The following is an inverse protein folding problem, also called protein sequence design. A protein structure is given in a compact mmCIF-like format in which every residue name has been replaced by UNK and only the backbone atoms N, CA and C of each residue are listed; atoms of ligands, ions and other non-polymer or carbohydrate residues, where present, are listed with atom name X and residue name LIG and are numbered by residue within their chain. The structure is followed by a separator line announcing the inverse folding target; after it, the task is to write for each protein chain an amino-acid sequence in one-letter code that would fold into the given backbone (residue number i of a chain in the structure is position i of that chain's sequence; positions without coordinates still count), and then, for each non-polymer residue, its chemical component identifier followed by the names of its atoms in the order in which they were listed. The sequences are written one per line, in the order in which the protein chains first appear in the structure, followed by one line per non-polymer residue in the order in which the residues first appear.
data_IF_730857743191
#
_entry.id   IF_730857743191
#
_cell.length_a   1.000
_cell.length_b   1.000
_cell.length_c   1.000
_cell.angle_alpha   90.00
_cell.angle_beta   90.00
_cell.angle_gamma   90.00
#
_symmetry.space_group_name_H-M   'P 1'
#
loop_
_entity.id
_entity.type
_entity.pdbx_description
1 polymer ?
#
# COMPACT_ATOMS: atom_id res chain seq x y z
N UNK A 1 45.41 -19.01 62.17
CA UNK A 1 44.84 -18.30 61.24
C UNK A 1 45.31 -18.96 59.89
N UNK A 2 46.90 -18.98 59.12
CA UNK A 2 47.28 -19.10 58.25
C UNK A 2 46.37 -20.26 57.92
N UNK A 3 46.41 -21.76 58.02
CA UNK A 3 45.91 -22.42 56.94
C UNK A 3 44.77 -22.18 56.64
N UNK A 4 43.27 -21.87 57.22
CA UNK A 4 42.44 -21.10 56.92
C UNK A 4 42.04 -20.30 55.93
N UNK A 5 43.50 -19.60 56.05
CA UNK A 5 43.59 -18.55 54.30
C UNK A 5 43.81 -18.88 53.19
N UNK A 6 44.94 -20.17 53.87
CA UNK A 6 45.42 -21.07 52.59
C UNK A 6 44.02 -22.10 51.75
N UNK A 7 43.37 -22.71 52.30
CA UNK A 7 42.12 -23.08 51.78
C UNK A 7 41.12 -22.26 51.60
N UNK A 8 41.18 -20.96 51.75
CA UNK A 8 40.42 -19.97 51.23
C UNK A 8 40.80 -19.80 49.87
N UNK A 9 41.77 -19.75 49.70
CA UNK A 9 42.67 -19.07 48.81
C UNK A 9 42.41 -20.30 47.51
N UNK A 10 42.60 -21.79 47.82
CA UNK A 10 42.68 -23.02 47.20
C UNK A 10 41.28 -23.13 46.15
N UNK A 11 39.92 -22.49 47.26
CA UNK A 11 38.77 -23.17 46.99
C UNK A 11 38.41 -21.71 45.56
N UNK A 12 39.03 -20.67 45.81
CA UNK A 12 38.55 -19.22 44.86
C UNK A 12 39.70 -19.57 43.86
N UNK A 13 41.01 -20.11 43.65
CA UNK A 13 41.14 -20.36 42.52
C UNK A 13 40.97 -21.16 41.89
N UNK A 14 40.21 -22.63 42.31
CA UNK A 14 39.77 -23.36 41.43
C UNK A 14 38.67 -23.17 41.06
N UNK A 15 37.57 -22.36 41.91
CA UNK A 15 36.66 -21.18 41.31
C UNK A 15 36.92 -20.53 40.17
N UNK A 16 37.98 -19.97 40.34
CA UNK A 16 38.39 -19.00 39.24
C UNK A 16 38.81 -19.93 37.80
N UNK A 17 39.70 -20.91 37.80
CA UNK A 17 39.99 -22.08 37.03
C UNK A 17 38.45 -23.10 36.50
N UNK A 18 37.62 -23.28 37.42
CA UNK A 18 35.95 -23.67 36.68
C UNK A 18 35.83 -22.35 35.72
N UNK A 19 35.24 -21.36 36.07
CA UNK A 19 34.42 -20.15 35.44
C UNK A 19 35.37 -20.19 34.28
N UNK A 20 36.75 -19.66 34.18
CA UNK A 20 37.42 -19.48 32.86
C UNK A 20 37.64 -20.54 32.20
N UNK A 21 37.39 -21.90 32.32
CA UNK A 21 37.53 -22.80 31.61
C UNK A 21 35.48 -23.38 30.69
N UNK A 22 34.46 -22.87 31.60
CA UNK A 22 33.55 -22.76 31.36
C UNK A 22 32.82 -21.45 30.19
N UNK A 23 33.59 -20.27 30.18
CA UNK A 23 33.83 -19.30 29.35
C UNK A 23 34.68 -19.34 27.98
N UNK A 24 35.84 -20.26 28.01
CA UNK A 24 36.52 -20.79 27.12
C UNK A 24 35.80 -21.79 26.69
N UNK A 25 35.04 -22.68 27.16
CA UNK A 25 34.33 -23.49 26.53
C UNK A 25 33.03 -22.77 25.63
N UNK A 26 31.86 -22.22 26.22
CA UNK A 26 31.18 -21.45 25.40
C UNK A 26 31.28 -20.65 24.55
N UNK A 27 33.05 -19.99 24.58
CA UNK A 27 33.51 -19.44 23.29
C UNK A 27 33.74 -20.32 22.29
N UNK A 28 33.95 -21.66 22.30
CA UNK A 28 34.29 -22.52 21.29
C UNK A 28 32.86 -23.06 20.50
N UNK A 29 31.83 -22.61 21.42
CA UNK A 29 30.51 -23.12 21.21
C UNK A 29 29.88 -21.80 19.86
N UNK A 30 30.46 -20.88 19.67
CA UNK A 30 30.17 -19.64 18.97
C UNK A 30 31.20 -19.76 17.71
N UNK A 31 32.56 -20.21 18.02
CA UNK A 31 33.26 -20.61 17.20
C UNK A 31 33.15 -21.48 16.13
N UNK A 32 32.42 -22.36 16.33
CA UNK A 32 32.04 -24.22 16.17
C UNK A 32 30.66 -23.11 15.30
N UNK A 33 29.98 -22.38 15.13
CA UNK A 33 29.28 -21.93 14.87
C UNK A 33 29.27 -20.78 13.33
N UNK A 34 30.41 -20.06 13.49
CA UNK A 34 31.69 -19.37 12.45
C UNK A 34 31.74 -19.92 11.47
N UNK A 35 32.09 -21.60 11.81
CA UNK A 35 32.99 -22.80 11.38
C UNK A 35 32.57 -23.37 10.05
N UNK A 36 31.51 -22.14 9.11
CA UNK A 36 31.53 -23.06 7.69
C UNK A 36 31.35 -21.15 7.25
N UNK A 37 32.84 -20.67 6.97
CA UNK A 37 32.76 -19.48 6.18
C UNK A 37 32.32 -19.77 4.68
N UNK A 38 32.25 -20.96 3.84
CA UNK A 38 31.45 -21.10 2.62
C UNK A 38 29.83 -21.08 2.68
N UNK A 39 29.49 -21.33 3.51
CA UNK A 39 27.43 -21.34 4.00
C UNK A 39 27.04 -19.71 4.12
N UNK A 40 28.36 -19.16 4.50
CA UNK A 40 27.61 -17.76 5.14
C UNK A 40 28.28 -16.84 3.50
N UNK A 41 29.36 -17.21 2.72
CA UNK A 41 29.72 -16.68 1.24
C UNK A 41 28.31 -16.95 0.49
N UNK A 42 27.99 -18.14 0.24
CA UNK A 42 26.84 -18.49 -0.06
C UNK A 42 25.20 -17.61 0.06
N UNK A 43 25.30 -17.82 1.03
CA UNK A 43 24.40 -16.63 1.46
C UNK A 43 24.28 -15.30 0.84
N UNK A 44 25.40 -14.75 1.67
CA UNK A 44 25.53 -13.44 0.60
C UNK A 44 25.47 -13.56 -0.64
N UNK A 45 25.93 -14.44 -1.79
CA UNK A 45 25.66 -14.42 -3.30
C UNK A 45 24.14 -14.34 -3.29
N UNK A 46 23.59 -15.58 -2.98
CA UNK A 46 21.74 -15.26 -2.51
C UNK A 46 21.17 -14.14 -2.83
N UNK A 47 21.63 -13.52 -1.80
CA UNK A 47 20.86 -12.30 -1.25
C UNK A 47 21.52 -11.32 -2.14
N UNK A 48 22.70 -10.83 -2.58
CA UNK A 48 23.02 -9.95 -3.84
C UNK A 48 22.25 -10.50 -5.16
N UNK A 49 21.70 -11.82 -5.18
CA UNK A 49 21.30 -12.08 -6.45
C UNK A 49 20.05 -11.67 -6.23
N UNK A 50 18.86 -11.93 -5.05
CA UNK A 50 17.84 -11.63 -4.76
C UNK A 50 17.65 -10.05 -5.20
N UNK A 51 18.49 -8.93 -4.43
CA UNK A 51 18.48 -7.51 -4.55
C UNK A 51 18.75 -7.43 -6.09
N UNK A 52 19.58 -8.00 -7.21
CA UNK A 52 19.63 -6.95 -8.11
C UNK A 52 18.33 -7.68 -8.76
N UNK A 53 17.59 -9.21 -8.38
CA UNK A 53 16.68 -9.26 -9.26
C UNK A 53 15.34 -8.23 -9.14
N UNK A 54 15.40 -7.42 -7.51
CA UNK A 54 14.15 -6.75 -7.24
C UNK A 54 14.77 -5.32 -7.50
N UNK A 55 16.14 -4.86 -8.08
CA UNK A 55 16.14 -4.06 -8.77
C UNK A 55 15.76 -3.65 -10.23
N UNK A 56 15.43 -4.70 -10.91
CA UNK A 56 15.36 -5.03 -11.78
C UNK A 56 13.96 -5.11 -12.52
N UNK A 57 12.87 -5.54 -10.94
CA UNK A 57 11.43 -5.73 -11.34
C UNK A 57 11.14 -4.11 -10.65
N UNK A 58 11.65 -3.15 -9.71
CA UNK A 58 11.53 -1.96 -9.10
C UNK A 58 11.70 -0.74 -11.02
N UNK A 59 12.85 -1.25 -11.57
CA UNK A 59 13.27 -0.63 -12.71
C UNK A 59 11.95 -0.75 -13.68
N UNK A 60 11.70 -1.87 -13.94
CA UNK A 60 10.72 -2.21 -14.83
C UNK A 60 9.14 -1.97 -14.65
N UNK A 61 8.63 -1.46 -12.66
CA UNK A 61 7.87 -0.66 -12.59
C UNK A 61 7.40 0.97 -12.63
N UNK A 62 8.82 1.38 -12.81
CA UNK A 62 8.90 2.71 -12.64
C UNK A 62 8.73 3.16 -13.91
N UNK A 63 9.21 2.57 -15.00
CA UNK A 63 9.41 2.63 -16.59
C UNK A 63 7.71 2.32 -16.64
N UNK A 64 6.95 1.46 -16.46
CA UNK A 64 5.96 1.15 -16.61
C UNK A 64 4.35 2.41 -15.81
N UNK A 65 5.24 2.53 -14.85
CA UNK A 65 4.51 4.00 -14.20
C UNK A 65 4.57 4.98 -15.21
N UNK A 66 5.64 6.01 -15.44
CA UNK A 66 5.88 6.73 -16.16
C UNK A 66 5.28 6.34 -17.81
N UNK A 67 5.26 5.68 -18.34
CA UNK A 67 4.38 4.86 -19.39
C UNK A 67 2.52 5.54 -19.31
N UNK A 68 2.24 4.92 -18.60
CA UNK A 68 0.83 5.09 -17.89
C UNK A 68 0.85 6.32 -17.77
N UNK A 69 1.41 7.22 -17.18
CA UNK A 69 1.39 8.73 -16.46
C UNK A 69 1.54 9.42 -18.10
N UNK A 70 2.33 8.98 -18.93
CA UNK A 70 2.61 9.76 -20.47
C UNK A 70 0.92 9.39 -21.31
N UNK A 71 0.62 8.28 -20.98
CA UNK A 71 -1.07 8.16 -21.55
C UNK A 71 -1.94 8.98 -21.18
N UNK A 72 -1.93 8.95 -20.09
CA UNK A 72 -3.08 9.97 -19.10
C UNK A 72 -2.79 11.14 -19.58
N UNK A 73 -1.32 11.59 -19.44
CA UNK A 73 -1.67 12.98 -19.85
C UNK A 73 -1.70 13.57 -21.30
N UNK A 74 -1.51 12.32 -22.13
CA UNK A 74 -2.20 12.45 -23.91
C UNK A 74 -3.38 12.70 -23.76
N UNK A 75 -4.51 11.54 -23.51
CA UNK A 75 -5.75 11.35 -23.14
C UNK A 75 -6.30 12.96 -22.06
N UNK A 76 -5.65 12.94 -21.08
CA UNK A 76 -5.99 14.50 -21.06
C UNK A 76 -6.04 15.90 -21.93
N UNK A 77 -4.94 15.73 -22.58
CA UNK A 77 -4.36 17.13 -23.25
C UNK A 77 -5.76 16.69 -24.68
N UNK A 78 -6.19 15.72 -25.34
CA UNK A 78 -6.77 15.44 -26.73
C UNK A 78 -8.43 15.78 -25.75
N UNK A 79 -8.88 15.29 -24.60
CA UNK A 79 -10.11 15.87 -23.75
C UNK A 79 -10.70 17.49 -23.85
N UNK A 80 -8.47 18.49 -23.36
CA UNK A 80 -8.78 19.09 -23.30
C UNK A 80 -9.17 20.06 -24.65
N UNK A 81 -8.21 19.50 -25.73
CA UNK A 81 -8.87 20.17 -27.04
C UNK A 81 -9.74 19.71 -27.58
N UNK A 82 -10.67 18.90 -27.60
CA UNK A 82 -11.86 18.40 -28.07
C UNK A 82 -13.16 19.27 -26.92
N UNK A 83 -12.81 19.42 -25.79
CA UNK A 83 -13.30 20.73 -24.49
C UNK A 83 -12.86 22.09 -25.08
N UNK A 84 -12.31 22.53 -26.28
CA UNK A 84 -11.83 23.75 -26.59
C UNK A 84 -12.93 23.95 -28.22
N UNK A 85 -12.42 22.92 -28.31
CA UNK A 85 -13.12 22.62 -29.49
C UNK A 85 -14.99 23.10 -29.85
N UNK A 86 -15.35 22.41 -28.53
CA UNK A 86 -16.74 22.17 -28.34
C UNK A 86 -17.60 23.68 -27.47
N UNK A 87 -16.44 24.39 -26.89
CA UNK A 87 -16.89 25.59 -26.59
C UNK A 87 -16.55 26.97 -27.64
N UNK A 88 -15.49 26.94 -28.48
CA UNK A 88 -15.40 27.30 -29.84
C UNK A 88 -16.75 27.26 -30.71
N UNK A 89 -17.05 26.18 -30.44
CA UNK A 89 -18.59 26.28 -31.28
C UNK A 89 -19.76 26.55 -30.69
N UNK A 90 -19.55 26.43 -29.45
CA UNK A 90 -20.82 26.84 -28.28
C UNK A 90 -20.96 28.93 -28.78
N UNK A 91 -19.54 29.52 -28.76
CA UNK A 91 -19.60 30.62 -28.39
C UNK A 91 -20.10 31.17 -29.88
N UNK A 92 -19.73 30.35 -30.87
CA UNK A 92 -20.85 31.14 -32.26
C UNK A 92 -22.14 30.93 -32.61
N UNK A 93 -22.84 30.26 -31.28
CA UNK A 93 -24.29 30.52 -31.35
C UNK A 93 -24.69 30.93 -30.11
N UNK A 94 -25.27 32.46 -30.46
CA UNK A 94 -25.80 32.86 -28.83
C UNK A 94 -27.38 33.04 -29.50
N UNK A 95 -28.05 33.41 -28.65
CA UNK A 95 -28.44 32.95 -27.16
C UNK A 95 -30.17 32.74 -26.83
N UNK A 96 -30.46 31.66 -26.13
CA UNK A 96 -31.36 31.43 -25.75
C UNK A 96 -31.81 30.62 -24.61
N UNK A 97 -32.46 30.68 -23.29
CA UNK A 97 -33.09 29.95 -22.54
C UNK A 97 -32.40 29.79 -21.22
N UNK A 98 -32.65 30.61 -19.74
CA UNK A 98 -31.68 29.85 -18.75
C UNK A 98 -33.20 28.84 -18.20
N UNK A 99 -32.82 27.55 -18.04
CA UNK A 99 -33.46 26.88 -17.65
C UNK A 99 -33.07 25.58 -16.94
N UNK A 100 -31.70 25.28 -17.30
CA UNK A 100 -30.95 23.53 -17.38
C UNK A 100 -29.39 23.30 -16.88
N UNK A 101 -29.46 24.44 -15.84
CA UNK A 101 -28.48 24.50 -15.32
C UNK A 101 -27.95 23.05 -14.02
N UNK A 102 -28.82 22.53 -13.59
CA UNK A 102 -29.11 21.87 -13.05
C UNK A 102 -28.48 19.96 -13.42
N UNK A 103 -28.88 19.73 -14.37
CA UNK A 103 -28.42 18.60 -15.07
C UNK A 103 -26.68 18.45 -15.36
N UNK A 104 -26.13 19.69 -15.50
CA UNK A 104 -25.01 19.86 -15.96
C UNK A 104 -24.23 19.03 -14.86
N UNK A 105 -23.81 19.44 -13.48
CA UNK A 105 -23.56 19.59 -12.01
C UNK A 105 -23.70 17.91 -12.00
N UNK A 106 -24.55 17.15 -12.10
CA UNK A 106 -24.22 15.39 -11.87
C UNK A 106 -24.05 14.69 -13.01
N UNK A 107 -23.63 15.37 -14.55
CA UNK A 107 -22.51 14.57 -14.89
C UNK A 107 -21.24 14.95 -14.76
N UNK A 108 -20.58 16.18 -14.08
CA UNK A 108 -19.64 15.67 -13.55
C UNK A 108 -18.80 15.39 -12.44
N UNK A 109 -19.78 14.91 -11.83
CA UNK A 109 -19.59 14.21 -10.79
C UNK A 109 -19.31 12.24 -11.17
N UNK A 110 -20.13 12.41 -12.11
CA UNK A 110 -20.06 10.81 -12.67
C UNK A 110 -18.48 10.84 -13.76
N UNK A 111 -17.86 11.86 -13.89
CA UNK A 111 -16.74 11.71 -15.41
C UNK A 111 -15.59 11.13 -14.94
N UNK A 112 -15.36 10.68 -13.72
CA UNK A 112 -14.45 10.17 -12.61
C UNK A 112 -14.26 8.84 -12.25
N UNK A 113 -15.46 8.06 -12.49
CA UNK A 113 -15.99 6.90 -12.02
C UNK A 113 -16.00 5.86 -13.18
N UNK A 114 -15.12 4.98 -13.52
CA UNK A 114 -15.07 3.98 -14.13
C UNK A 114 -16.54 3.59 -14.80
N UNK A 115 -16.99 3.27 -15.92
CA UNK A 115 -18.36 2.96 -16.11
C UNK A 115 -18.86 1.94 -15.49
N UNK A 116 -18.37 0.74 -15.17
CA UNK A 116 -18.50 -0.46 -14.93
C UNK A 116 -19.52 0.29 -12.93
N UNK A 117 -19.60 1.17 -12.60
CA UNK A 117 -19.53 1.30 -11.22
C UNK A 117 -20.73 2.87 -11.36
N UNK A 118 -21.27 3.09 -12.52
CA UNK A 118 -22.23 4.36 -12.62
C UNK A 118 -23.81 3.75 -12.47
N UNK A 119 -23.51 2.57 -12.46
CA UNK A 119 -25.37 1.74 -12.34
C UNK A 119 -25.12 1.93 -10.87
N UNK A 120 -24.33 1.24 -10.34
CA UNK A 120 -24.19 1.22 -8.58
C UNK A 120 -24.34 2.67 -7.37
N UNK A 121 -23.74 3.65 -8.16
CA UNK A 121 -23.67 4.39 -7.87
C UNK A 121 -24.61 5.19 -7.43
N UNK A 122 -25.71 5.22 -9.14
CA UNK A 122 -26.80 5.78 -9.58
C UNK A 122 -28.10 5.18 -8.21
N UNK A 123 -27.51 3.44 -7.69
CA UNK A 123 -28.73 3.33 -7.24
C UNK A 123 -28.62 3.59 -6.02
N UNK A 124 -27.17 3.46 -5.49
CA UNK A 124 -27.13 3.81 -4.16
C UNK A 124 -27.54 5.62 -3.78
N UNK A 125 -27.16 6.67 -4.53
CA UNK A 125 -28.10 8.12 -4.58
C UNK A 125 -29.21 8.09 -4.79
N UNK A 126 -29.70 7.20 -5.01
CA UNK A 126 -31.64 6.97 -4.97
C UNK A 126 -31.79 6.45 -3.41
N UNK A 127 -30.96 6.05 -2.81
CA UNK A 127 -31.21 5.39 -1.27
C UNK A 127 -31.41 4.06 -1.21
N UNK A 128 -30.75 3.28 -2.40
CA UNK A 128 -30.64 2.15 -2.04
C UNK A 128 -29.60 1.53 -1.13
N UNK A 129 -29.75 0.39 -0.14
CA UNK A 129 -28.82 -0.21 0.49
C UNK A 129 -27.88 -1.46 0.09
N UNK A 130 -26.65 -1.40 0.51
CA UNK A 130 -25.17 -2.26 0.33
C UNK A 130 -25.66 -3.56 -0.44
N UNK A 131 -27.14 -4.30 0.44
CA UNK A 131 -27.17 -5.75 0.08
C UNK A 131 -27.71 -5.80 -0.87
N UNK A 132 -29.00 -4.24 -1.73
CA UNK A 132 -29.39 -4.19 -2.90
C UNK A 132 -28.29 -3.84 -4.09
N UNK A 133 -27.54 -3.64 -3.96
CA UNK A 133 -26.54 -3.20 -4.72
C UNK A 133 -25.81 -4.59 -5.10
N UNK A 134 -24.89 -5.12 -4.05
CA UNK A 134 -25.21 -6.89 -4.27
C UNK A 134 -25.87 -7.55 -5.39
N UNK A 135 -27.59 -7.67 -5.07
CA UNK A 135 -28.16 -8.62 -5.94
C UNK A 135 -28.70 -7.93 -7.42
N UNK A 136 -28.54 -6.23 -7.66
CA UNK A 136 -28.42 -5.60 -8.65
C UNK A 136 -27.73 -5.57 -9.28
N UNK A 137 -26.42 -5.64 -8.96
CA UNK A 137 -25.39 -4.85 -9.67
C UNK A 137 -24.24 -6.27 -9.76
N UNK A 138 -24.27 -7.22 -9.18
CA UNK A 138 -23.55 -8.18 -9.02
C UNK A 138 -22.24 -8.10 -8.15
N UNK A 139 -21.99 -6.56 -7.40
CA UNK A 139 -20.78 -6.43 -6.97
C UNK A 139 -21.11 -6.78 -5.64
N UNK A 140 -19.58 -7.26 -5.21
CA UNK A 140 -19.38 -7.81 -3.80
C UNK A 140 -19.44 -6.77 -2.85
N UNK A 141 -19.94 -7.53 -1.67
CA UNK A 141 -20.73 -6.49 -0.31
C UNK A 141 -19.79 -5.28 0.26
N UNK A 142 -18.66 -5.74 -0.24
CA UNK A 142 -17.44 -4.35 -0.03
C UNK A 142 -17.30 -3.25 -1.21
N UNK A 143 -17.71 -3.26 -2.05
CA UNK A 143 -17.93 -2.81 -3.21
C UNK A 143 -18.86 -2.03 -2.46
N UNK A 144 -19.94 -2.62 -2.42
CA UNK A 144 -21.02 -1.91 -2.19
C UNK A 144 -21.24 -0.89 -1.34
N UNK A 145 -20.65 -1.63 -0.29
CA UNK A 145 -20.27 -0.54 1.00
C UNK A 145 -19.47 0.37 0.70
N UNK A 146 -18.60 0.69 -0.07
CA UNK A 146 -17.68 1.77 -0.31
C UNK A 146 -18.74 2.69 -1.33
N UNK A 147 -19.34 1.77 -2.60
CA UNK A 147 -20.20 3.17 -3.30
C UNK A 147 -21.59 3.05 -2.13
N UNK A 148 -22.07 3.06 -1.52
CA UNK A 148 -22.77 3.49 -0.44
C UNK A 148 -22.38 4.70 0.53
N UNK A 149 -20.84 4.34 0.84
CA UNK A 149 -20.55 5.25 1.47
C UNK A 149 -19.95 6.64 0.90
N UNK A 150 -19.81 6.27 -0.62
CA UNK A 150 -19.37 7.78 -1.39
C UNK A 150 -20.44 7.93 -1.87
N UNK A 151 -21.91 7.84 -2.07
CA UNK A 151 -22.82 7.97 -2.30
C UNK A 151 -23.60 9.22 -1.06
N UNK A 152 -23.60 8.46 0.06
CA UNK A 152 -24.29 9.30 1.17
C UNK A 152 -23.51 10.44 1.94
N UNK A 153 -22.32 10.05 1.57
CA UNK A 153 -20.53 10.95 2.22
C UNK A 153 -20.56 10.33 3.80
N UNK A 154 -19.36 11.36 4.36
CA UNK A 154 -19.25 10.64 5.71
C UNK A 154 -20.60 10.83 6.49
N UNK A 155 -21.04 9.55 7.35
CA UNK A 155 -21.78 9.74 8.31
C UNK A 155 -21.08 10.86 9.63
N UNK A 156 -21.72 11.76 9.36
CA UNK A 156 -21.77 12.63 10.75
C UNK A 156 -22.11 11.71 11.68
N UNK A 157 -21.86 11.27 12.71
CA UNK A 157 -22.25 10.03 13.80
C UNK A 157 -22.94 11.27 14.63
N UNK A 158 -23.61 11.54 14.12
CA UNK A 158 -25.12 12.26 15.03
C UNK A 158 -25.08 11.54 16.30
N UNK A 159 -24.32 11.96 17.41
CA UNK A 159 -24.08 11.89 18.38
C UNK A 159 -25.37 12.32 19.31
N UNK A 160 -26.45 11.98 19.02
CA UNK A 160 -27.72 12.41 20.41
C UNK A 160 -27.22 12.27 21.57
N UNK A 161 -27.61 13.24 22.37
CA UNK A 161 -27.35 13.34 23.54
C UNK A 161 -27.89 12.70 24.85
#
# INVERSE_FOLDING_TARGET
MTAFVMVVMAVSLAWLLVEGWRWWRAGQALAAHAGNPFATHLETRAWQQEIQQLRVVIATQQQQIAALQAEIEAIKASAGNAASHADAARTSEAPSTPANRTASDLERSGANVSPEYAEPLALARRGAEPEELVKRCGVSLAEAQLIWALANGPQEVRQEA
#
